data_IF_082865490148
#
_entry.id   IF_082865490148
#
_cell.length_a   1.000
_cell.length_b   1.000
_cell.length_c   1.000
_cell.angle_alpha   90.00
_cell.angle_beta   90.00
_cell.angle_gamma   90.00
#
_symmetry.space_group_name_H-M   'P 1'
#
loop_
_entity.id
_entity.type
_entity.pdbx_description
1 polymer ?
#
# COMPACT_ATOMS: atom_id res chain seq x y z
N UNK A 1 -64.04 19.49 -6.64
CA UNK A 1 -63.79 20.78 -7.07
C UNK A 1 -61.68 20.64 -6.74
N UNK A 2 -61.38 21.22 -8.06
CA UNK A 2 -60.40 21.13 -8.82
C UNK A 2 -59.60 21.98 -8.08
N UNK A 3 -58.04 21.59 -8.10
CA UNK A 3 -56.87 22.83 -8.28
C UNK A 3 -55.58 21.98 -8.34
N UNK A 4 -55.43 21.75 -9.79
CA UNK A 4 -54.32 21.50 -10.39
C UNK A 4 -53.57 23.17 -10.33
N UNK A 5 -51.93 22.99 -9.95
CA UNK A 5 -51.44 23.36 -10.35
C UNK A 5 -49.79 23.14 -10.76
N UNK A 6 -49.83 23.18 -12.09
CA UNK A 6 -48.92 23.32 -13.26
C UNK A 6 -47.55 24.27 -12.47
N UNK A 7 -46.33 24.06 -11.99
CA UNK A 7 -45.27 24.78 -12.47
C UNK A 7 -43.92 24.01 -12.91
N UNK A 8 -44.27 24.46 -14.61
CA UNK A 8 -43.44 24.32 -14.95
C UNK A 8 -42.05 25.08 -14.87
N UNK A 9 -40.90 24.80 -14.68
CA UNK A 9 -39.72 25.45 -14.12
C UNK A 9 -38.48 25.04 -14.97
N UNK A 10 -38.53 25.22 -16.21
CA UNK A 10 -37.24 25.58 -17.20
C UNK A 10 -36.19 26.68 -16.19
N UNK A 11 -35.16 25.69 -16.45
CA UNK A 11 -33.71 26.10 -15.79
C UNK A 11 -32.58 25.77 -16.83
N UNK A 12 -32.27 26.47 -17.53
CA UNK A 12 -31.10 26.58 -18.74
C UNK A 12 -29.68 25.80 -18.20
N UNK A 13 -29.07 25.08 -18.92
CA UNK A 13 -27.77 24.85 -18.63
C UNK A 13 -26.66 25.61 -18.38
N UNK A 14 -25.85 24.92 -17.68
CA UNK A 14 -24.41 25.04 -17.10
C UNK A 14 -23.88 23.69 -16.87
N UNK A 15 -23.50 22.80 -18.41
CA UNK A 15 -21.98 21.87 -18.48
C UNK A 15 -21.11 22.57 -18.43
N UNK A 16 -20.68 22.02 -17.27
CA UNK A 16 -19.65 21.97 -16.46
C UNK A 16 -18.47 21.31 -17.22
N UNK A 17 -17.72 22.09 -18.39
CA UNK A 17 -16.58 21.38 -19.19
C UNK A 17 -15.63 20.91 -18.14
N UNK A 18 -16.00 19.82 -17.30
CA UNK A 18 -15.05 19.04 -16.92
C UNK A 18 -13.55 18.94 -17.83
N UNK A 19 -12.28 19.82 -17.47
CA UNK A 19 -11.31 20.12 -18.24
C UNK A 19 -10.53 18.31 -17.57
N UNK A 20 -10.77 17.43 -18.02
CA UNK A 20 -9.97 15.90 -18.05
C UNK A 20 -8.63 16.01 -17.96
N UNK A 21 -8.19 16.10 -16.51
CA UNK A 21 -6.67 16.23 -15.89
C UNK A 21 -6.06 15.09 -16.82
N UNK A 22 -6.14 15.38 -17.81
CA UNK A 22 -4.44 14.71 -19.48
C UNK A 22 -3.58 14.29 -18.26
N UNK A 23 -2.94 13.74 -17.39
CA UNK A 23 -1.98 13.54 -16.69
C UNK A 23 -1.76 11.89 -16.27
N UNK A 24 -1.28 10.91 -16.93
CA UNK A 24 -1.01 9.69 -16.36
C UNK A 24 -1.61 9.15 -15.30
N UNK A 25 -2.34 8.21 -15.92
CA UNK A 25 -3.47 7.08 -15.50
C UNK A 25 -2.86 5.58 -15.84
N UNK A 26 -1.93 5.37 -16.50
CA UNK A 26 -1.03 3.84 -17.23
C UNK A 26 -1.19 3.29 -16.22
N UNK A 27 -0.32 4.01 -14.89
CA UNK A 27 0.46 3.12 -13.73
C UNK A 27 -0.35 2.55 -12.99
N UNK A 28 -1.31 2.87 -12.78
CA UNK A 28 -1.95 2.36 -11.85
C UNK A 28 -2.76 0.86 -12.06
N UNK A 29 -2.87 0.58 -13.39
CA UNK A 29 -3.91 -0.40 -13.69
C UNK A 29 -2.64 -1.88 -13.54
N UNK A 30 -0.91 -0.85 -13.53
CA UNK A 30 -0.36 -2.13 -13.81
C UNK A 30 -0.71 -3.75 -12.77
N UNK A 31 -0.55 -4.89 -13.14
CA UNK A 31 -0.32 -5.52 -12.30
C UNK A 31 1.02 -6.28 -12.45
N UNK A 32 1.75 -7.23 -11.13
CA UNK A 32 2.92 -7.76 -11.25
C UNK A 32 2.66 -9.05 -10.53
N UNK A 33 3.18 -9.97 -11.18
CA UNK A 33 2.57 -11.88 -10.53
C UNK A 33 0.90 -11.02 -9.66
N UNK A 34 0.53 -10.94 -10.36
CA UNK A 34 -1.12 -11.30 -9.52
C UNK A 34 -1.12 -10.11 -8.67
N UNK A 35 -0.12 -9.24 -8.21
CA UNK A 35 -0.41 -8.21 -7.30
C UNK A 35 -0.52 -6.82 -7.97
N UNK A 36 -1.59 -6.57 -7.73
CA UNK A 36 -2.66 -5.38 -8.19
C UNK A 36 -2.44 -4.25 -7.44
N UNK A 37 -1.80 -2.90 -8.31
CA UNK A 37 -1.25 -2.12 -7.06
C UNK A 37 -2.13 -1.27 -6.56
N UNK A 38 -3.45 -0.87 -7.59
CA UNK A 38 -4.56 0.17 -6.91
C UNK A 38 -4.88 -1.12 -5.51
N UNK A 39 -5.32 -1.91 -5.41
CA UNK A 39 -5.51 -3.07 -4.19
C UNK A 39 -4.87 -2.13 -3.52
N UNK A 40 -3.35 -2.74 -2.90
CA UNK A 40 -2.42 -2.30 -2.44
C UNK A 40 -2.69 -0.89 -1.72
N UNK A 41 -2.66 0.02 -2.52
CA UNK A 41 -3.18 1.08 -2.45
C UNK A 41 -4.03 1.14 -1.72
N UNK A 42 -5.19 0.85 -1.68
CA UNK A 42 -6.19 0.90 -1.28
C UNK A 42 -6.11 -0.12 0.34
N UNK A 43 -5.46 -0.82 0.46
CA UNK A 43 -5.37 -1.99 1.52
C UNK A 43 -4.36 -0.79 2.87
N UNK A 44 -3.57 -0.13 2.00
CA UNK A 44 -2.50 0.58 2.70
C UNK A 44 -3.01 2.15 3.35
N UNK A 45 -4.24 2.44 2.34
CA UNK A 45 -5.02 3.53 2.92
C UNK A 45 -5.64 3.20 4.05
N UNK A 46 -6.64 2.08 4.23
CA UNK A 46 -7.30 1.78 4.86
C UNK A 46 -6.54 1.10 6.19
N UNK A 47 -5.53 0.61 5.93
CA UNK A 47 -4.97 0.01 7.30
C UNK A 47 -4.09 1.21 7.59
N UNK A 48 -3.69 2.39 7.23
CA UNK A 48 -3.28 3.71 7.75
C UNK A 48 -4.45 4.04 8.77
N UNK A 49 -5.43 4.46 8.16
CA UNK A 49 -6.73 4.89 8.85
C UNK A 49 -7.32 4.44 10.11
N UNK A 50 -7.16 2.62 9.89
CA UNK A 50 -7.36 2.01 10.71
C UNK A 50 -6.31 1.62 12.29
N UNK A 51 -4.93 2.36 11.91
CA UNK A 51 -4.06 2.96 13.51
C UNK A 51 -4.72 4.49 14.16
N UNK A 52 -5.26 4.67 13.26
CA UNK A 52 -5.32 5.87 14.28
C UNK A 52 -4.10 6.92 14.99
N UNK A 53 -2.76 6.77 13.84
CA UNK A 53 -1.74 7.33 14.91
C UNK A 53 -0.77 6.38 15.84
N UNK A 54 -1.22 5.56 15.88
CA UNK A 54 -0.86 4.49 16.78
C UNK A 54 -0.05 3.31 16.09
N UNK A 55 1.55 3.14 15.92
CA UNK A 55 2.17 1.99 15.57
C UNK A 55 1.72 0.89 16.24
N UNK A 56 1.91 -0.40 15.70
CA UNK A 56 1.60 -1.93 16.15
C UNK A 56 2.72 -2.25 16.83
N UNK A 57 2.77 -2.95 17.59
CA UNK A 57 4.12 -3.98 18.25
C UNK A 57 4.89 -4.47 17.15
N UNK A 58 6.20 -4.11 16.67
CA UNK A 58 6.84 -4.74 15.72
C UNK A 58 6.70 -4.10 14.23
N UNK A 59 6.56 -3.19 14.35
CA UNK A 59 6.18 -1.94 13.24
C UNK A 59 5.65 -2.74 11.88
N UNK A 60 4.46 -3.49 12.12
CA UNK A 60 4.29 -4.22 10.82
C UNK A 60 2.77 -4.30 11.08
N UNK A 61 1.71 -3.99 9.61
CA UNK A 61 0.63 -3.84 9.73
C UNK A 61 0.59 -4.92 8.87
N UNK A 62 -0.48 -5.68 8.61
CA UNK A 62 -1.30 -7.04 7.56
C UNK A 62 -1.44 -5.77 6.32
N UNK A 63 -1.71 -6.28 5.62
CA UNK A 63 -2.40 -5.62 4.22
C UNK A 63 -3.50 -6.86 3.96
N UNK A 64 -2.72 -8.19 3.49
CA UNK A 64 -3.40 -8.85 2.63
C UNK A 64 -2.95 -10.00 3.72
N UNK A 65 -3.50 -11.39 3.60
CA UNK A 65 -2.96 -13.02 4.16
C UNK A 65 -3.77 -13.72 2.63
N UNK A 66 -2.77 -14.93 2.60
CA UNK A 66 -3.00 -15.33 1.44
C UNK A 66 -3.48 -17.05 1.99
N UNK A 67 -3.44 -17.49 3.02
CA UNK A 67 -4.09 -18.41 4.20
C UNK A 67 -3.02 -19.75 3.55
N UNK A 68 -1.82 -19.95 3.42
CA UNK A 68 -1.32 -20.85 2.84
C UNK A 68 0.45 -20.50 2.98
N UNK A 69 0.79 -21.82 3.54
CA UNK A 69 2.60 -21.69 3.84
C UNK A 69 3.42 -22.50 2.69
N UNK A 70 2.27 -23.16 1.89
CA UNK A 70 2.89 -24.31 0.67
C UNK A 70 3.08 -23.15 -0.54
N UNK A 71 4.64 -23.75 -1.18
CA UNK A 71 5.36 -23.37 -2.18
C UNK A 71 4.29 -23.22 -3.63
N UNK A 72 3.91 -24.50 -3.94
CA UNK A 72 3.02 -24.62 -5.06
C UNK A 72 1.96 -23.56 -4.82
N UNK A 73 1.25 -23.48 -3.81
CA UNK A 73 -0.24 -22.65 -3.73
C UNK A 73 0.27 -21.42 -3.80
N UNK A 74 1.52 -20.72 -3.03
CA UNK A 74 1.97 -19.29 -3.14
C UNK A 74 2.79 -19.13 -4.83
N UNK A 75 2.84 -20.13 -5.38
CA UNK A 75 3.38 -20.17 -7.04
C UNK A 75 2.37 -19.67 -7.80
N UNK A 76 1.01 -20.58 -7.77
CA UNK A 76 -0.28 -20.44 -8.02
C UNK A 76 -1.37 -19.11 -8.23
N UNK A 77 -1.14 -18.75 -6.84
CA UNK A 77 -1.45 -17.41 -6.34
C UNK A 77 -1.03 -16.25 -6.52
N UNK A 78 0.23 -16.28 -6.60
CA UNK A 78 0.94 -14.98 -7.26
C UNK A 78 1.78 -15.47 -8.62
N UNK A 79 0.87 -16.39 -9.42
CA UNK A 79 1.36 -16.78 -10.88
C UNK A 79 2.76 -16.33 -11.34
N UNK A 80 3.64 -17.02 -9.59
CA UNK A 80 5.29 -16.76 -10.39
C UNK A 80 5.85 -17.66 -11.00
N UNK A 81 5.52 -18.02 -12.32
CA UNK A 81 5.86 -19.14 -13.03
C UNK A 81 6.75 -19.32 -13.97
N UNK A 82 7.58 -17.85 -13.51
CA UNK A 82 8.75 -18.07 -14.32
C UNK A 82 9.92 -18.33 -12.71
N UNK A 83 9.80 -19.16 -11.82
CA UNK A 83 10.77 -19.09 -10.75
C UNK A 83 11.63 -20.13 -11.15
N UNK A 84 12.56 -19.96 -11.48
CA UNK A 84 13.36 -20.98 -11.96
C UNK A 84 13.95 -21.84 -10.64
N UNK A 85 14.23 -21.81 -9.33
CA UNK A 85 14.06 -22.60 -8.09
C UNK A 85 12.84 -22.52 -7.39
N UNK A 86 12.69 -24.08 -7.55
CA UNK A 86 11.33 -24.31 -6.42
C UNK A 86 11.73 -24.63 -5.10
N UNK A 87 12.62 -23.68 -4.86
CA UNK A 87 13.28 -23.94 -3.41
C UNK A 87 12.12 -22.99 -2.67
N UNK A 88 12.28 -23.09 -1.10
CA UNK A 88 12.16 -22.01 -0.22
C UNK A 88 13.05 -20.74 -0.29
N UNK A 89 14.18 -20.86 -0.66
CA UNK A 89 15.45 -19.89 -1.01
C UNK A 89 14.42 -19.20 -2.06
N UNK A 90 14.21 -20.34 -2.93
CA UNK A 90 14.38 -19.25 -4.24
C UNK A 90 12.92 -18.56 -4.31
N UNK A 91 11.76 -19.31 -4.12
CA UNK A 91 10.87 -18.20 -3.46
C UNK A 91 10.75 -17.14 -2.86
N UNK A 92 11.72 -17.29 -1.63
CA UNK A 92 11.95 -15.83 -0.48
C UNK A 92 12.54 -14.51 -1.58
N UNK A 93 13.58 -15.34 -2.13
CA UNK A 93 14.15 -14.30 -2.74
C UNK A 93 13.19 -13.87 -4.35
N UNK A 94 12.73 -14.44 -4.78
CA UNK A 94 11.49 -13.87 -5.78
C UNK A 94 10.49 -13.03 -5.07
N UNK A 95 9.84 -13.36 -4.05
CA UNK A 95 8.99 -12.40 -3.10
C UNK A 95 9.38 -11.03 -2.75
N UNK A 96 10.91 -11.49 -2.03
CA UNK A 96 11.46 -10.08 -2.06
C UNK A 96 12.12 -8.86 -3.15
N UNK A 97 12.22 -9.10 -4.44
CA UNK A 97 12.23 -8.70 -5.24
C UNK A 97 11.23 -8.10 -6.12
N UNK A 98 9.93 -8.87 -5.72
CA UNK A 98 8.42 -8.32 -5.85
C UNK A 98 7.95 -7.63 -4.55
N UNK A 99 8.16 -7.52 -3.73
CA UNK A 99 8.19 -6.75 -2.30
C UNK A 99 8.82 -5.42 -3.17
N UNK A 100 10.34 -5.37 -2.99
CA UNK A 100 10.63 -4.39 -3.40
C UNK A 100 10.22 -3.54 -4.74
N UNK A 101 9.94 -3.67 -5.70
CA UNK A 101 9.18 -3.82 -7.20
C UNK A 101 8.32 -2.88 -6.38
N UNK A 102 7.27 -3.59 -6.33
CA UNK A 102 5.56 -2.94 -5.13
C UNK A 102 5.92 -1.67 -4.27
N UNK A 103 7.15 -1.70 -3.65
CA UNK A 103 7.20 -0.67 -2.51
C UNK A 103 7.98 0.72 -3.56
N UNK A 104 8.36 0.66 -4.43
CA UNK A 104 8.66 1.68 -5.11
C UNK A 104 7.70 2.49 -5.90
N UNK A 105 6.92 1.23 -6.12
CA UNK A 105 5.22 1.69 -7.42
C UNK A 105 4.79 2.30 -5.92
N UNK A 106 4.66 2.03 -4.82
CA UNK A 106 3.75 2.47 -3.52
C UNK A 106 4.07 3.67 -2.94
N UNK A 107 5.43 3.68 -2.82
CA UNK A 107 6.06 4.78 -2.19
C UNK A 107 6.57 4.66 -0.90
N UNK A 108 6.23 3.27 -0.73
CA UNK A 108 5.91 2.65 0.80
C UNK A 108 6.59 1.06 1.12
N UNK A 109 7.19 1.27 2.34
CA UNK A 109 7.88 -0.32 2.36
C UNK A 109 6.81 -1.28 2.46
N UNK A 110 7.21 -2.39 1.81
CA UNK A 110 5.75 -3.50 1.55
C UNK A 110 6.79 -4.70 1.78
N UNK A 111 6.02 -5.57 2.50
CA UNK A 111 7.22 -7.21 2.55
C UNK A 111 6.25 -7.83 2.23
N UNK A 112 7.00 -9.34 1.81
CA UNK A 112 6.06 -10.57 2.32
C UNK A 112 6.73 -11.25 3.20
N UNK A 113 6.12 -11.49 3.89
CA UNK A 113 6.25 -12.76 5.51
C UNK A 113 5.36 -13.48 5.81
N UNK A 114 5.76 -14.67 7.06
CA UNK A 114 4.93 -15.72 7.44
C UNK A 114 4.37 -15.06 8.56
N UNK A 115 3.35 -15.22 8.78
CA UNK A 115 2.59 -15.29 9.70
C UNK A 115 3.13 -16.53 11.04
N UNK A 116 2.79 -15.97 12.23
CA UNK A 116 2.78 -17.17 13.50
C UNK A 116 2.42 -18.56 12.92
N UNK A 117 1.38 -18.87 12.50
CA UNK A 117 0.50 -19.67 11.52
C UNK A 117 1.74 -20.40 10.46
N UNK A 118 2.28 -19.75 9.97
CA UNK A 118 3.73 -20.29 8.67
C UNK A 118 2.16 -19.87 7.24
N UNK A 119 1.85 -18.81 7.38
CA UNK A 119 0.69 -18.28 6.24
C UNK A 119 1.27 -17.28 5.86
N UNK A 120 1.60 -17.25 4.44
CA UNK A 120 2.32 -16.01 3.43
C UNK A 120 1.57 -14.90 3.53
N UNK A 121 1.73 -13.78 4.41
CA UNK A 121 0.89 -11.95 3.97
C UNK A 121 1.99 -11.24 3.44
N UNK A 122 1.08 -9.98 2.98
CA UNK A 122 1.36 -8.53 2.53
C UNK A 122 1.85 -8.06 3.88
N UNK A 123 2.72 -7.04 4.55
CA UNK A 123 2.97 -6.46 5.56
C UNK A 123 3.03 -5.21 4.80
N UNK A 124 2.83 -4.20 5.17
CA UNK A 124 3.12 -2.40 5.51
C UNK A 124 4.41 -2.81 6.83
N UNK A 125 5.68 -2.39 6.51
CA UNK A 125 6.79 -1.36 7.20
C UNK A 125 6.29 -0.31 7.72
N UNK A 126 6.39 -0.05 8.89
CA UNK A 126 6.17 1.25 9.47
C UNK A 126 7.20 1.82 9.72
N UNK A 127 7.98 2.34 9.38
CA UNK A 127 9.15 3.24 10.07
C UNK A 127 8.60 4.11 11.27
N UNK A 128 9.20 3.33 12.49
CA UNK A 128 9.72 4.18 13.48
C UNK A 128 9.63 5.42 13.48
N UNK A 129 8.95 6.15 13.44
CA UNK A 129 8.83 7.78 13.63
C UNK A 129 10.24 8.23 14.31
N UNK A 130 11.44 8.22 14.75
CA UNK A 130 12.45 8.86 14.95
C UNK A 130 11.91 10.06 15.91
N UNK A 131 11.93 10.13 17.39
CA UNK A 131 11.80 11.19 17.71
C UNK A 131 13.22 11.97 17.23
N UNK A 132 12.84 13.01 16.66
CA UNK A 132 13.66 14.10 16.51
C UNK A 132 14.48 14.69 17.41
N UNK A 133 15.69 13.90 18.12
CA UNK A 133 16.10 14.05 19.36
C UNK A 133 16.95 15.47 18.55
N UNK A 134 16.27 16.63 19.46
CA UNK A 134 16.06 18.03 19.46
C UNK A 134 17.92 17.80 19.97
N UNK A 135 18.60 18.65 19.00
CA UNK A 135 19.80 18.79 19.32
C UNK A 135 20.33 20.17 20.10
N UNK A 136 20.28 19.93 21.29
CA UNK A 136 20.48 20.47 22.49
C UNK A 136 21.76 21.19 22.28
N UNK A 137 21.79 22.62 21.55
CA UNK A 137 23.59 23.25 21.67
C UNK A 137 23.80 23.73 22.72
N UNK A 138 24.36 22.47 23.78
CA UNK A 138 24.80 22.72 24.86
C UNK A 138 26.50 22.63 25.18
N UNK A 139 26.90 22.17 24.00
CA UNK A 139 28.51 22.17 23.84
C UNK A 139 28.90 23.26 23.42
N UNK A 140 29.04 24.31 23.56
CA UNK A 140 30.11 25.71 23.04
C UNK A 140 30.78 25.97 24.07
N UNK A 141 30.92 25.61 25.05
CA UNK A 141 31.53 26.29 26.32
C UNK A 141 33.26 25.33 27.02
N UNK A 142 33.27 24.32 25.76
CA UNK A 142 34.80 23.64 26.53
C UNK A 142 35.84 23.97 25.11
N UNK A 143 36.10 25.50 24.67
CA UNK A 143 36.98 25.64 23.91
C UNK A 143 37.34 27.02 23.98
N UNK A 144 37.46 27.65 25.30
CA UNK A 144 38.06 28.61 25.83
C UNK A 144 38.93 28.77 27.10
N UNK A 145 39.49 27.72 27.29
CA UNK A 145 40.32 27.54 28.50
C UNK A 145 41.62 26.95 28.14
#
# INVERSE_FOLDING_TARGET
MARWLLIEGEHRGRCHKQKKPSRSRIMDDAKIYNVCLMRVKFQITNAKQRLGGTVPPGGRLALESYNTGDIDDIIDILEIYDLEDRTQEGLSQKLEDLAYTVSVLVRETIAFDYDLKGNLGLYLLLKEKRPVQEITVADAALSAA
#
